data_IF_609529303977
#
_entry.id   IF_609529303977
#
_cell.length_a   1.000
_cell.length_b   1.000
_cell.length_c   1.000
_cell.angle_alpha   90.00
_cell.angle_beta   90.00
_cell.angle_gamma   90.00
#
_symmetry.space_group_name_H-M   'P 1'
#
loop_
_entity.id
_entity.type
_entity.pdbx_description
1 polymer ?
#
# COMPACT_ATOMS: atom_id res chain seq x y z
N UNK A 1 8.38 51.61 -70.05
CA UNK A 1 9.60 51.77 -69.95
C UNK A 1 10.14 51.52 -68.83
N UNK A 2 10.86 50.69 -68.25
CA UNK A 2 11.56 50.35 -66.99
C UNK A 2 12.04 51.49 -65.75
N UNK A 3 12.08 51.36 -64.76
CA UNK A 3 13.28 52.27 -63.98
C UNK A 3 12.62 52.65 -62.97
N UNK A 4 13.03 52.82 -61.26
CA UNK A 4 14.13 52.45 -60.62
C UNK A 4 12.58 52.02 -59.54
N UNK A 5 13.24 50.91 -58.59
CA UNK A 5 13.93 50.63 -57.08
C UNK A 5 13.84 51.51 -56.22
N UNK A 6 12.96 50.75 -55.27
CA UNK A 6 14.00 51.64 -53.83
C UNK A 6 12.90 49.90 -53.08
N UNK A 7 14.32 49.44 -52.90
CA UNK A 7 14.53 48.02 -51.80
C UNK A 7 15.20 48.58 -50.95
N UNK A 8 14.42 47.87 -49.90
CA UNK A 8 14.21 48.36 -48.57
C UNK A 8 14.27 47.04 -47.66
N UNK A 9 14.98 45.80 -47.73
CA UNK A 9 14.67 44.14 -47.52
C UNK A 9 14.38 44.34 -45.72
N UNK A 10 13.39 43.68 -44.97
CA UNK A 10 13.61 43.35 -43.72
C UNK A 10 12.62 41.93 -44.25
N UNK A 11 12.85 40.90 -44.69
CA UNK A 11 13.49 39.47 -44.23
C UNK A 11 12.44 38.97 -43.36
N UNK A 12 12.12 37.29 -43.92
CA UNK A 12 11.40 36.45 -42.93
C UNK A 12 10.67 36.70 -41.71
N UNK A 13 9.21 35.88 -41.66
CA UNK A 13 8.95 34.89 -41.61
C UNK A 13 7.71 33.94 -41.76
N UNK A 14 7.64 32.83 -42.65
CA UNK A 14 6.59 32.02 -43.10
C UNK A 14 6.76 31.69 -41.65
N UNK A 15 5.46 31.48 -40.77
CA UNK A 15 5.00 30.90 -39.58
C UNK A 15 3.54 30.72 -39.66
N UNK A 16 3.36 29.93 -40.86
CA UNK A 16 2.31 28.80 -40.91
C UNK A 16 2.20 27.99 -39.86
N UNK A 17 1.33 27.78 -38.89
CA UNK A 17 0.74 26.27 -38.13
C UNK A 17 2.12 25.95 -37.45
N UNK A 18 1.77 25.88 -35.96
CA UNK A 18 1.97 25.42 -34.68
C UNK A 18 1.35 25.74 -33.79
N UNK A 19 0.51 25.10 -33.42
CA UNK A 19 -0.94 25.16 -32.91
C UNK A 19 -0.93 23.65 -32.74
N UNK A 20 -0.81 23.09 -31.34
CA UNK A 20 -1.15 22.02 -30.81
C UNK A 20 -0.29 20.77 -31.10
N UNK A 21 0.38 20.65 -30.19
CA UNK A 21 1.36 19.54 -29.68
C UNK A 21 2.68 20.34 -28.66
N UNK A 22 2.47 20.83 -27.55
CA UNK A 22 2.51 20.83 -26.27
C UNK A 22 2.42 19.87 -25.83
N UNK A 23 3.27 18.90 -25.75
CA UNK A 23 3.20 17.26 -24.27
C UNK A 23 3.09 18.37 -23.07
N UNK A 24 1.33 18.81 -22.75
CA UNK A 24 1.48 19.62 -21.57
C UNK A 24 2.38 18.28 -20.05
N UNK A 25 3.46 18.49 -19.69
CA UNK A 25 3.61 18.58 -18.10
C UNK A 25 2.65 18.21 -17.59
N UNK A 26 1.67 17.25 -17.87
CA UNK A 26 0.59 17.07 -17.00
C UNK A 26 1.65 15.73 -16.20
N UNK A 27 2.02 16.82 -14.66
CA UNK A 27 1.37 16.28 -13.18
C UNK A 27 0.50 15.89 -13.41
N UNK A 28 -0.18 14.19 -13.90
CA UNK A 28 -1.27 13.81 -13.24
C UNK A 28 -1.92 14.04 -12.03
N UNK A 29 -2.17 15.06 -11.76
CA UNK A 29 -2.74 15.04 -10.12
C UNK A 29 -4.16 13.76 -10.21
N UNK A 30 -3.73 12.54 -8.84
CA UNK A 30 -4.43 12.02 -8.91
C UNK A 30 -6.06 11.55 -8.66
N UNK A 31 -6.39 11.13 -9.42
CA UNK A 31 -8.01 11.25 -9.36
C UNK A 31 -8.90 10.99 -7.79
N UNK A 32 -9.50 11.60 -7.45
CA UNK A 32 -10.63 11.00 -6.42
C UNK A 32 -10.03 9.77 -5.70
N UNK A 33 -10.70 8.87 -6.73
CA UNK A 33 -10.70 7.25 -7.12
C UNK A 33 -9.24 6.71 -6.26
N UNK A 34 -8.42 7.12 -7.31
CA UNK A 34 -6.58 7.19 -6.79
C UNK A 34 -6.57 7.76 -4.76
N UNK A 35 -6.93 8.89 -4.62
CA UNK A 35 -6.66 9.18 -3.24
C UNK A 35 -7.56 8.55 -2.53
N UNK A 36 -8.76 8.24 -2.92
CA UNK A 36 -9.30 6.98 -1.73
C UNK A 36 -8.52 5.77 -1.41
N UNK A 37 -8.40 5.26 -3.03
CA UNK A 37 -7.49 4.37 -2.62
C UNK A 37 -6.27 4.10 -1.92
N UNK A 38 -5.77 5.28 -2.04
CA UNK A 38 -4.25 5.67 -0.99
C UNK A 38 -4.79 5.69 0.61
N UNK A 39 -5.63 6.56 0.65
CA UNK A 39 -6.14 6.51 2.11
C UNK A 39 -6.14 5.55 2.68
N UNK A 40 -7.07 4.22 1.92
CA UNK A 40 -7.48 3.23 2.57
C UNK A 40 -6.20 2.23 2.91
N UNK A 41 -5.25 2.23 1.64
CA UNK A 41 -3.72 1.65 2.04
C UNK A 41 -3.06 1.78 3.21
N UNK A 42 -3.12 3.20 3.61
CA UNK A 42 -2.42 3.58 4.74
C UNK A 42 -3.11 3.59 5.60
N UNK A 43 -4.34 3.47 5.89
CA UNK A 43 -5.31 3.31 7.07
C UNK A 43 -5.07 1.34 7.06
N UNK A 44 -5.16 0.48 6.00
CA UNK A 44 -5.27 -0.97 6.37
C UNK A 44 -3.79 -1.11 6.38
N UNK A 45 -2.57 -0.79 6.42
CA UNK A 45 -1.43 -0.65 6.90
C UNK A 45 -1.03 -0.23 8.65
N UNK A 46 -1.96 0.86 8.70
CA UNK A 46 -2.05 0.96 10.11
C UNK A 46 -2.44 0.01 10.88
N UNK A 47 -3.73 -0.55 10.21
CA UNK A 47 -4.38 -1.13 10.92
C UNK A 47 -3.29 -3.02 11.35
N UNK A 48 -3.09 -2.84 9.93
CA UNK A 48 -1.82 -4.34 10.02
C UNK A 48 -1.08 -4.29 11.29
N UNK A 49 -0.37 -3.12 10.88
CA UNK A 49 0.71 -3.10 12.26
C UNK A 49 0.26 -3.31 13.57
N UNK A 50 -0.95 -2.13 13.90
CA UNK A 50 -1.71 -2.63 15.52
C UNK A 50 -1.81 -3.74 15.53
N UNK A 51 -2.56 -4.52 14.70
CA UNK A 51 -3.22 -6.32 14.76
C UNK A 51 -1.56 -6.93 14.99
N UNK A 52 -0.51 -6.88 14.03
CA UNK A 52 1.01 -7.52 14.63
C UNK A 52 1.35 -7.49 16.47
N UNK A 53 1.67 -6.19 16.19
CA UNK A 53 1.53 -5.93 17.38
C UNK A 53 0.55 -6.41 18.79
N UNK A 54 -0.52 -6.48 18.56
CA UNK A 54 -1.59 -7.21 19.31
C UNK A 54 -1.54 -8.69 19.34
N UNK A 55 -1.06 -9.20 18.83
CA UNK A 55 -0.54 -10.59 18.51
C UNK A 55 0.46 -10.85 19.56
N UNK A 56 1.58 -10.12 19.24
CA UNK A 56 2.53 -10.16 20.37
C UNK A 56 2.50 -9.82 21.38
N UNK A 57 1.57 -8.75 22.22
CA UNK A 57 1.26 -8.92 23.30
C UNK A 57 0.46 -10.07 24.68
N UNK A 58 -0.47 -10.44 23.50
CA UNK A 58 -1.41 -11.41 23.58
C UNK A 58 -0.27 -12.63 23.94
N UNK A 59 0.54 -12.73 23.16
CA UNK A 59 1.51 -14.29 22.84
C UNK A 59 2.48 -13.34 24.13
N UNK A 60 3.16 -13.03 24.34
CA UNK A 60 3.76 -12.11 25.71
C UNK A 60 2.69 -12.70 27.12
N UNK A 61 1.53 -12.05 27.29
CA UNK A 61 0.50 -12.65 28.35
C UNK A 61 -0.01 -14.04 28.83
N UNK A 62 0.26 -14.73 27.73
CA UNK A 62 -0.49 -16.07 27.88
C UNK A 62 0.79 -17.06 27.67
N UNK A 63 1.88 -16.67 27.89
CA UNK A 63 3.44 -17.34 27.92
C UNK A 63 3.59 -17.08 29.66
N UNK A 64 3.27 -15.59 29.54
CA UNK A 64 3.25 -15.61 31.61
C UNK A 64 2.51 -16.09 32.12
N UNK A 65 2.01 -16.04 31.21
CA UNK A 65 0.52 -17.08 32.60
C UNK A 65 0.93 -18.76 32.39
N UNK A 66 1.71 -19.56 31.69
CA UNK A 66 2.07 -20.64 31.77
C UNK A 66 3.29 -20.47 32.31
N UNK A 67 4.21 -19.89 32.63
CA UNK A 67 5.27 -19.89 33.37
C UNK A 67 5.32 -19.70 34.73
N UNK A 68 3.83 -19.12 35.13
CA UNK A 68 3.68 -18.75 36.15
C UNK A 68 3.24 -20.00 36.92
N UNK A 69 1.87 -20.13 37.36
CA UNK A 69 1.07 -21.00 37.72
C UNK A 69 -0.47 -21.01 36.93
N UNK A 70 -0.04 -21.50 36.19
CA UNK A 70 -1.79 -21.74 35.26
C UNK A 70 -2.65 -22.34 35.56
N UNK A 71 -2.26 -23.02 37.05
CA UNK A 71 -3.71 -23.82 37.55
C UNK A 71 -4.67 -25.02 36.59
N UNK A 72 -5.49 -24.95 36.26
CA UNK A 72 -6.44 -25.64 35.59
C UNK A 72 -6.41 -25.05 34.15
N UNK A 73 -5.82 -23.85 33.39
CA UNK A 73 -6.12 -23.58 32.32
C UNK A 73 -4.63 -23.61 31.51
N UNK A 74 -3.46 -24.38 31.94
CA UNK A 74 -2.52 -24.57 31.03
C UNK A 74 -3.04 -25.23 29.27
N UNK A 75 -3.59 -26.40 29.33
CA UNK A 75 -4.07 -26.94 28.12
C UNK A 75 -4.70 -25.59 26.86
N UNK A 76 -5.40 -24.99 28.13
CA UNK A 76 -6.69 -23.75 27.23
C UNK A 76 -5.29 -22.34 27.01
N UNK A 77 -4.54 -21.91 27.67
CA UNK A 77 -3.47 -21.29 27.19
C UNK A 77 -2.61 -22.04 26.00
N UNK A 78 -2.29 -23.19 25.99
CA UNK A 78 -1.29 -24.08 25.27
C UNK A 78 -1.89 -24.07 23.86
N UNK A 79 -3.32 -24.25 23.83
CA UNK A 79 -4.27 -23.95 22.42
C UNK A 79 -4.84 -23.03 21.86
N UNK A 80 -3.94 -21.47 23.36
CA UNK A 80 -4.78 -19.99 22.59
C UNK A 80 -3.30 -20.00 21.48
N UNK A 81 -2.47 -19.90 22.49
CA UNK A 81 -0.66 -20.16 21.51
C UNK A 81 -0.67 -20.40 20.32
N UNK A 82 -0.93 -22.07 20.27
CA UNK A 82 -1.24 -22.52 18.96
C UNK A 82 -2.24 -21.64 17.88
N UNK A 83 -3.15 -21.37 18.50
CA UNK A 83 -4.18 -20.81 17.74
C UNK A 83 -3.78 -19.39 17.20
N UNK A 84 -3.37 -18.38 17.96
CA UNK A 84 -2.25 -17.32 17.79
C UNK A 84 -1.11 -17.67 16.57
N UNK A 85 0.02 -18.39 16.86
CA UNK A 85 1.11 -18.32 15.95
C UNK A 85 0.31 -19.17 14.94
N UNK A 86 -1.04 -19.62 14.52
CA UNK A 86 -2.07 -20.04 13.09
C UNK A 86 -2.27 -18.87 12.41
N UNK A 87 -2.86 -17.86 13.18
CA UNK A 87 -3.00 -16.52 12.66
C UNK A 87 -1.95 -15.06 12.50
N UNK A 88 -0.98 -15.66 13.22
CA UNK A 88 0.48 -15.00 12.79
C UNK A 88 1.20 -15.22 11.38
N UNK A 89 0.78 -16.40 11.29
CA UNK A 89 1.74 -16.88 10.06
C UNK A 89 0.34 -16.54 9.01
N UNK A 90 -0.60 -16.28 8.75
CA UNK A 90 -1.67 -16.05 7.84
C UNK A 90 -1.61 -14.43 7.91
N UNK A 91 -1.16 -13.76 8.91
CA UNK A 91 -0.62 -12.41 8.49
C UNK A 91 0.53 -11.84 7.74
N UNK A 92 1.18 -13.02 8.51
CA UNK A 92 2.86 -12.55 7.48
C UNK A 92 2.87 -13.26 6.09
N UNK A 93 1.78 -14.14 5.97
CA UNK A 93 1.62 -14.55 4.26
C UNK A 93 0.92 -13.01 3.64
N UNK A 94 -0.44 -12.56 4.42
CA UNK A 94 -0.85 -11.58 3.72
C UNK A 94 0.00 -10.14 3.99
N UNK A 95 1.02 -10.03 4.50
CA UNK A 95 1.74 -8.84 4.37
C UNK A 95 2.47 -9.28 3.37
N UNK A 96 3.10 -10.32 2.97
CA UNK A 96 4.08 -10.14 2.10
C UNK A 96 3.51 -10.56 0.70
N UNK A 97 1.96 -10.31 0.47
CA UNK A 97 1.44 -10.09 -0.94
C UNK A 97 0.96 -8.68 -1.20
N UNK A 98 1.39 -7.81 -0.10
CA UNK A 98 0.49 -6.26 -0.25
C UNK A 98 1.58 -5.66 -1.22
N UNK A 99 0.16 -5.22 -2.01
CA UNK A 99 1.22 -4.47 -3.39
C UNK A 99 1.01 -3.08 -3.42
N UNK A 100 2.13 -2.51 -3.99
CA UNK A 100 2.51 -1.45 -3.79
C UNK A 100 1.27 -0.41 -4.88
N UNK A 101 0.85 0.82 -4.88
CA UNK A 101 0.19 1.34 -5.37
C UNK A 101 1.19 2.43 -6.20
N UNK A 102 0.62 2.96 -7.51
CA UNK A 102 1.21 3.52 -8.67
C UNK A 102 1.95 4.31 -7.86
N UNK A 103 3.29 5.15 -7.97
CA UNK A 103 3.99 6.32 -7.53
C UNK A 103 4.28 6.15 -6.07
N UNK A 104 3.57 5.05 -5.61
CA UNK A 104 4.31 4.86 -3.86
C UNK A 104 6.07 4.01 -3.54
N UNK A 105 6.88 4.28 -2.74
CA UNK A 105 7.94 4.12 -2.85
C UNK A 105 7.62 3.73 -1.43
N UNK A 106 8.27 2.16 -1.00
CA UNK A 106 9.00 1.83 0.24
C UNK A 106 9.58 2.80 0.82
N UNK A 107 9.03 3.44 1.80
CA UNK A 107 9.87 3.76 3.22
C UNK A 107 10.67 2.41 4.11
N UNK A 108 11.85 1.84 3.74
CA UNK A 108 12.51 0.64 4.16
C UNK A 108 13.29 1.81 5.41
N UNK A 109 12.71 2.45 6.40
CA UNK A 109 13.31 2.41 7.48
C UNK A 109 13.49 1.62 8.27
N UNK A 110 14.02 0.11 8.10
CA UNK A 110 14.12 -0.91 8.94
C UNK A 110 15.30 -0.21 9.02
N UNK A 111 16.00 -0.50 11.03
CA UNK A 111 17.04 -0.68 11.10
C UNK A 111 16.90 -2.10 11.78
N UNK A 112 18.31 -2.84 10.90
CA UNK A 112 18.35 -4.19 11.20
C UNK A 112 17.14 -5.02 10.81
N UNK A 113 16.73 -5.62 9.25
CA UNK A 113 16.48 -6.92 8.99
C UNK A 113 16.35 -6.83 7.73
N UNK A 114 17.24 -7.09 6.67
CA UNK A 114 17.02 -7.33 4.85
C UNK A 114 15.65 -8.59 5.00
N UNK A 115 14.37 -8.29 4.97
CA UNK A 115 13.49 -9.08 4.71
C UNK A 115 12.88 -8.08 3.19
N UNK A 116 13.56 -8.48 1.99
CA UNK A 116 13.34 -7.91 0.82
C UNK A 116 11.78 -8.95 0.24
N UNK A 117 10.48 -8.03 -0.02
CA UNK A 117 9.24 -8.62 -0.48
C UNK A 117 9.47 -8.09 -1.78
N UNK A 118 9.52 -8.49 -2.34
CA UNK A 118 9.31 -7.79 -4.21
C UNK A 118 7.55 -7.62 -4.75
N UNK A 119 7.09 -6.82 -4.09
CA UNK A 119 6.16 -5.93 -4.82
C UNK A 119 6.00 -5.96 -6.20
N UNK A 120 4.93 -6.43 -6.97
CA UNK A 120 4.78 -6.54 -8.24
C UNK A 120 3.96 -5.15 -8.25
N UNK A 121 4.18 -4.70 -8.80
CA UNK A 121 3.75 -3.29 -9.79
C UNK A 121 2.51 -3.57 -10.45
N UNK A 122 1.54 -2.33 -10.20
CA UNK A 122 0.15 -2.22 -10.44
C UNK A 122 -0.49 -1.44 -11.64
N UNK A 123 0.87 -0.65 -12.10
CA UNK A 123 0.82 0.54 -12.84
C UNK A 123 -0.28 0.89 -14.07
N UNK A 124 -0.56 -0.65 -14.13
CA UNK A 124 -1.88 -0.47 -15.69
C UNK A 124 -3.15 -1.00 -15.09
N UNK A 125 -3.65 -1.10 -14.45
CA UNK A 125 -4.72 -1.05 -13.60
C UNK A 125 -5.34 0.00 -13.65
N UNK A 126 -6.64 0.17 -13.67
CA UNK A 126 -7.85 1.77 -13.96
C UNK A 126 -7.47 1.65 -12.30
N UNK A 127 -7.76 3.46 -11.83
CA UNK A 127 -8.23 3.54 -10.53
C UNK A 127 -8.95 3.31 -10.01
N UNK A 128 -10.07 2.59 -10.30
CA UNK A 128 -11.44 1.97 -9.52
C UNK A 128 -10.93 0.48 -9.47
N UNK A 129 -9.67 -0.23 -10.42
CA UNK A 129 -9.61 -1.20 -10.23
C UNK A 129 -8.52 -1.60 -8.86
N UNK A 130 -7.27 -0.60 -8.98
CA UNK A 130 -7.01 -0.01 -7.65
C UNK A 130 -7.53 -0.01 -6.64
N UNK A 131 -8.73 0.80 -6.57
CA UNK A 131 -9.67 1.04 -5.19
C UNK A 131 -10.16 -0.29 -4.65
N UNK A 132 -11.03 -1.13 -5.98
CA UNK A 132 -11.33 -2.28 -5.38
C UNK A 132 -10.26 -3.48 -4.94
N UNK A 133 -9.25 -3.07 -5.70
CA UNK A 133 -8.30 -4.66 -4.84
C UNK A 133 -7.69 -3.85 -3.51
N UNK A 134 -7.62 -2.28 -3.45
CA UNK A 134 -7.49 -1.97 -1.99
C UNK A 134 -8.43 -2.24 -0.12
N UNK A 135 -9.95 -2.61 -1.39
CA UNK A 135 -11.07 -2.80 -0.70
C UNK A 135 -11.05 -4.39 -0.80
N UNK A 136 -10.36 -5.23 -0.88
CA UNK A 136 -10.23 -6.50 -1.27
C UNK A 136 -8.94 -7.21 0.39
N UNK A 137 -8.24 -5.95 -0.18
CA UNK A 137 -6.99 -6.37 0.58
C UNK A 137 -7.70 -5.86 2.25
N UNK A 138 -8.15 -5.00 2.50
CA UNK A 138 -8.66 -4.71 3.71
C UNK A 138 -9.53 -5.10 4.37
N UNK A 139 -10.90 -5.92 3.43
CA UNK A 139 -11.70 -7.00 3.82
C UNK A 139 -10.78 -8.48 4.27
N UNK A 140 -9.71 -8.96 3.90
CA UNK A 140 -8.96 -9.87 4.43
C UNK A 140 -8.60 -9.43 5.52
N UNK A 141 -7.45 -8.59 5.67
CA UNK A 141 -7.27 -7.82 7.39
C UNK A 141 -8.13 -8.23 7.99
N UNK A 142 -9.52 -7.13 7.88
CA UNK A 142 -10.43 -7.08 8.34
C UNK A 142 -11.07 -8.86 9.29
N UNK A 143 -11.23 -10.01 8.59
CA UNK A 143 -11.16 -11.24 8.63
C UNK A 143 -9.94 -11.40 9.80
N UNK A 144 -9.05 -11.54 9.27
CA UNK A 144 -8.17 -11.81 10.41
C UNK A 144 -8.34 -11.25 12.36
N UNK A 145 -8.61 -9.84 11.63
CA UNK A 145 -8.96 -9.07 12.89
C UNK A 145 -10.12 -9.70 13.87
N UNK A 146 -11.06 -9.89 13.04
CA UNK A 146 -12.46 -10.55 13.60
C UNK A 146 -11.60 -11.88 14.51
N UNK A 147 -11.00 -12.56 13.55
CA UNK A 147 -10.61 -13.96 14.58
C UNK A 147 -9.60 -13.77 15.70
N UNK A 148 -8.87 -12.83 15.29
CA UNK A 148 -8.09 -12.37 16.89
C UNK A 148 -8.84 -11.72 18.25
N UNK A 149 -10.31 -11.13 17.90
CA UNK A 149 -11.18 -10.73 18.65
C UNK A 149 -11.78 -11.72 19.10
N UNK A 150 -12.39 -13.24 18.50
CA UNK A 150 -12.97 -14.09 18.62
C UNK A 150 -12.20 -15.34 19.81
N UNK A 151 -10.70 -15.71 19.88
CA UNK A 151 -9.72 -15.52 20.22
C UNK A 151 -10.13 -15.43 21.66
N UNK A 152 -10.71 -16.87 22.58
CA UNK A 152 -10.72 -17.08 24.20
C UNK A 152 -9.30 -18.12 24.58
N UNK A 153 -8.59 -17.83 25.23
CA UNK A 153 -7.68 -18.29 26.42
C UNK A 153 -8.22 -18.77 27.37
#
# INVERSE_FOLDING_TARGET
MKQIQNSVLSALTLAALLLLALPGCHSHEDSATMKEARTLNEETTEVGRKFHQRIDMIREDLQAQLEGNPGGLAASFESALAQLDALDARYETWMSHQILLPGQTCNHDHADGEHHHHHDSMDELSDADHLALQKAIRAELDGLVDELNALKP
#
